data_IF_523064010278
#
_entry.id   IF_523064010278
#
_cell.length_a   1.000
_cell.length_b   1.000
_cell.length_c   1.000
_cell.angle_alpha   90.00
_cell.angle_beta   90.00
_cell.angle_gamma   90.00
#
_symmetry.space_group_name_H-M   'P 1'
#
loop_
_entity.id
_entity.type
_entity.pdbx_description
1 polymer ?
#
# COMPACT_ATOMS: atom_id res chain seq x y z
N UNK A 1 3.58 -32.10 9.06
CA UNK A 1 3.80 -30.69 8.95
C UNK A 1 4.04 -30.01 10.42
N UNK A 2 5.04 -30.19 10.88
CA UNK A 2 5.70 -29.44 12.11
C UNK A 2 4.40 -28.44 12.07
N UNK A 3 3.54 -27.69 13.17
CA UNK A 3 3.10 -26.88 12.86
C UNK A 3 3.68 -25.31 13.06
N UNK A 4 4.56 -25.55 13.93
CA UNK A 4 5.72 -24.06 14.04
C UNK A 4 6.52 -23.44 12.88
N UNK A 5 6.50 -24.56 11.83
CA UNK A 5 6.96 -23.92 10.37
C UNK A 5 6.08 -23.35 9.26
N UNK A 6 4.71 -23.94 9.65
CA UNK A 6 3.51 -23.21 8.87
C UNK A 6 3.83 -21.44 8.21
N UNK A 7 4.02 -21.58 7.11
CA UNK A 7 3.22 -20.17 6.27
C UNK A 7 1.96 -20.07 6.57
N UNK A 8 1.71 -18.09 7.07
CA UNK A 8 0.83 -18.06 6.64
C UNK A 8 0.47 -16.45 6.27
N UNK A 9 -0.80 -15.76 5.03
CA UNK A 9 -0.69 -14.82 4.82
C UNK A 9 -1.58 -14.04 5.98
N UNK A 10 -0.67 -12.89 6.21
CA UNK A 10 -0.38 -11.91 7.55
C UNK A 10 -0.90 -10.60 7.51
N UNK A 11 -1.83 -10.46 6.62
CA UNK A 11 -2.61 -9.39 5.73
C UNK A 11 -2.26 -8.46 6.14
N UNK A 12 -2.31 -6.74 6.78
CA UNK A 12 -1.48 -5.74 7.07
C UNK A 12 -0.80 -5.79 8.32
N UNK A 13 -0.39 -6.75 8.66
CA UNK A 13 0.90 -6.87 9.47
C UNK A 13 2.07 -6.92 8.28
N UNK A 14 1.98 -7.32 7.04
CA UNK A 14 2.84 -7.11 6.22
C UNK A 14 3.33 -5.35 5.47
N UNK A 15 2.31 -4.67 6.36
CA UNK A 15 3.13 -3.02 6.20
C UNK A 15 4.64 -2.37 6.55
N UNK A 16 4.56 -3.89 8.24
CA UNK A 16 5.52 -3.83 8.85
C UNK A 16 6.77 -4.16 7.99
N UNK A 17 6.70 -4.79 7.57
CA UNK A 17 7.30 -5.81 6.46
C UNK A 17 8.53 -4.73 5.02
N UNK A 18 6.85 -3.90 4.66
CA UNK A 18 7.07 -2.96 3.59
C UNK A 18 7.47 -1.99 4.34
N UNK A 19 7.69 -1.37 5.65
CA UNK A 19 7.89 -0.89 5.88
C UNK A 19 9.71 -0.83 6.21
N UNK A 20 10.42 -1.78 6.76
CA UNK A 20 11.61 -1.88 6.83
C UNK A 20 12.15 -2.06 5.70
N UNK A 21 11.68 -2.41 4.42
CA UNK A 21 12.13 -2.62 3.08
C UNK A 21 12.07 -1.20 2.42
N UNK A 22 11.15 -0.19 2.84
CA UNK A 22 11.40 1.31 2.24
C UNK A 22 12.86 2.07 3.36
N UNK A 23 12.65 1.94 4.81
CA UNK A 23 14.03 2.00 5.55
C UNK A 23 15.48 1.48 4.98
N UNK A 24 15.28 0.19 5.14
CA UNK A 24 16.62 -0.40 4.15
C UNK A 24 17.22 0.29 3.08
N UNK A 25 15.81 0.97 2.28
CA UNK A 25 16.79 1.73 1.20
C UNK A 25 16.91 3.60 1.16
N UNK A 26 16.51 3.53 2.65
CA UNK A 26 16.64 5.02 3.52
C UNK A 26 17.82 5.08 3.80
N UNK A 27 18.23 4.06 4.97
CA UNK A 27 19.85 3.66 5.43
C UNK A 27 21.39 3.24 4.38
N UNK A 28 20.52 2.80 2.90
CA UNK A 28 21.30 2.67 1.82
C UNK A 28 21.44 4.45 1.27
N UNK A 29 20.71 5.09 1.48
CA UNK A 29 21.21 6.73 0.82
C UNK A 29 20.24 6.68 -0.16
N UNK A 30 19.72 5.87 -0.87
CA UNK A 30 18.64 5.73 -2.04
C UNK A 30 17.71 6.71 -2.06
N UNK A 31 16.76 6.69 -0.55
CA UNK A 31 15.53 7.67 -0.73
C UNK A 31 15.74 8.48 0.76
N UNK A 32 15.69 9.52 0.83
CA UNK A 32 15.19 10.68 2.11
C UNK A 32 13.34 10.15 2.51
N UNK A 33 13.37 10.44 3.59
CA UNK A 33 11.99 9.94 4.43
C UNK A 33 11.23 11.24 4.24
N UNK A 34 12.09 12.66 4.01
CA UNK A 34 11.07 13.75 3.66
C UNK A 34 11.44 15.12 2.65
N UNK A 35 12.19 13.99 1.34
CA UNK A 35 12.27 14.84 0.09
C UNK A 35 11.08 13.88 -0.85
N UNK A 36 10.59 15.07 -1.81
CA UNK A 36 9.88 15.03 -3.06
C UNK A 36 10.02 13.50 -3.41
N UNK A 37 8.57 12.75 -3.60
CA UNK A 37 8.99 11.25 -4.00
C UNK A 37 8.76 12.12 -5.65
N UNK A 38 8.54 13.03 -6.29
CA UNK A 38 8.36 13.15 -7.30
C UNK A 38 10.38 13.61 -7.69
N UNK A 39 11.02 13.58 -7.15
CA UNK A 39 12.23 13.93 -7.32
C UNK A 39 13.19 12.53 -7.58
N UNK A 40 12.61 11.47 -7.30
CA UNK A 40 12.99 9.82 -7.81
C UNK A 40 11.99 9.31 -9.10
N UNK A 41 10.52 9.76 -8.60
CA UNK A 41 9.57 9.01 -9.55
C UNK A 41 8.98 10.45 -9.66
N UNK A 42 9.37 11.22 -11.47
CA UNK A 42 8.51 11.99 -11.37
C UNK A 42 7.06 11.87 -12.27
N UNK A 43 7.02 10.72 -12.47
CA UNK A 43 5.20 10.32 -13.02
C UNK A 43 4.60 10.13 -11.72
N UNK A 44 5.15 10.04 -10.57
CA UNK A 44 4.22 10.21 -9.75
C UNK A 44 3.48 11.90 -9.01
N UNK A 45 4.89 12.79 -9.03
CA UNK A 45 4.77 14.01 -8.68
C UNK A 45 3.55 15.28 -9.29
N UNK A 46 2.78 13.96 -10.31
CA UNK A 46 1.71 14.82 -10.84
C UNK A 46 0.39 15.07 -10.58
N UNK A 47 -0.80 16.15 -10.66
CA UNK A 47 -1.94 16.09 -10.23
C UNK A 47 -2.31 16.23 -8.71
N UNK A 48 -1.17 17.90 -8.24
CA UNK A 48 -0.85 18.16 -7.12
C UNK A 48 -0.18 17.04 -5.68
N UNK A 49 0.70 16.27 -6.44
CA UNK A 49 1.44 14.93 -5.65
C UNK A 49 3.02 15.57 -5.56
N UNK A 50 2.93 16.78 -5.90
CA UNK A 50 4.86 17.51 -6.34
C UNK A 50 5.39 17.88 -4.63
N UNK A 51 4.38 17.44 -3.75
CA UNK A 51 4.63 18.32 -2.25
C UNK A 51 4.89 16.44 -1.64
N UNK A 52 4.41 15.35 -2.14
CA UNK A 52 4.43 13.97 -1.38
C UNK A 52 5.62 13.67 -0.97
N UNK A 53 6.02 13.17 0.21
CA UNK A 53 7.50 12.37 0.43
C UNK A 53 7.38 11.28 0.89
N UNK A 54 8.34 10.78 1.26
CA UNK A 54 7.82 9.41 1.71
C UNK A 54 7.65 8.95 3.02
N UNK A 55 7.71 9.74 4.15
CA UNK A 55 7.10 10.15 5.46
C UNK A 55 5.62 9.85 5.37
N UNK A 56 4.86 11.02 4.29
CA UNK A 56 3.44 10.94 4.06
C UNK A 56 2.96 9.55 4.00
N UNK A 57 3.60 8.97 2.96
CA UNK A 57 3.67 7.39 2.65
C UNK A 57 2.90 6.18 3.55
N UNK A 58 4.27 6.64 4.53
CA UNK A 58 4.46 5.38 5.59
C UNK A 58 4.13 5.55 6.67
N UNK A 59 3.52 7.14 6.98
CA UNK A 59 2.07 7.26 7.86
C UNK A 59 0.60 7.66 7.26
N UNK A 60 0.38 6.76 6.29
CA UNK A 60 -0.67 6.62 5.53
C UNK A 60 -1.43 8.63 5.54
N UNK A 61 -0.65 9.18 4.88
CA UNK A 61 -0.97 10.92 5.17
C UNK A 61 -0.74 11.21 3.45
N UNK A 62 -0.65 10.64 2.35
CA UNK A 62 -0.09 10.47 1.05
C UNK A 62 -1.74 11.30 0.14
N UNK A 63 -2.71 10.44 0.68
CA UNK A 63 -3.84 10.87 -0.16
C UNK A 63 -4.37 10.01 -0.68
N UNK A 64 -3.75 9.07 -0.52
CA UNK A 64 -4.25 8.11 -1.34
C UNK A 64 -4.88 6.98 -0.96
N UNK A 65 -5.76 6.30 -0.12
CA UNK A 65 -6.00 5.26 0.69
C UNK A 65 -6.27 4.42 0.21
N UNK A 66 -7.26 4.71 -1.25
CA UNK A 66 -7.76 3.61 -1.94
C UNK A 66 -7.02 3.90 -3.50
N UNK A 67 -7.57 3.04 -4.64
CA UNK A 67 -7.05 3.05 -5.85
C UNK A 67 -8.34 3.73 -6.51
N UNK A 68 -8.46 5.04 -7.82
CA UNK A 68 -9.14 5.42 -8.48
C UNK A 68 -9.82 4.49 -9.34
N UNK A 69 -11.22 4.83 -9.54
CA UNK A 69 -12.28 4.02 -10.26
C UNK A 69 -11.99 3.67 -11.24
N UNK A 70 -11.32 4.01 -12.29
CA UNK A 70 -10.54 3.41 -13.28
C UNK A 70 -9.78 2.19 -13.16
N UNK A 71 -9.06 1.89 -11.48
CA UNK A 71 -8.15 0.56 -11.36
C UNK A 71 -9.16 -0.47 -11.06
N UNK A 72 -10.97 -0.20 -11.18
CA UNK A 72 -12.08 -1.26 -10.56
C UNK A 72 -11.82 -2.52 -11.69
N UNK A 73 -11.20 -2.56 -12.97
CA UNK A 73 -11.25 -3.75 -13.49
C UNK A 73 -9.76 -4.38 -14.13
N UNK A 74 -9.15 -3.81 -13.09
CA UNK A 74 -7.31 -4.44 -12.99
C UNK A 74 -7.47 -5.93 -12.46
N UNK A 75 -6.39 -6.73 -12.85
CA UNK A 75 -7.04 -7.82 -11.54
C UNK A 75 -6.00 -7.42 -10.90
N UNK A 76 -6.13 -7.97 -9.54
CA UNK A 76 -5.71 -7.73 -8.56
C UNK A 76 -3.90 -8.38 -8.51
N UNK A 77 -3.56 -9.27 -9.36
CA UNK A 77 -2.37 -9.39 -9.77
C UNK A 77 -1.60 -8.74 -10.60
N UNK A 78 -2.18 -7.63 -11.48
CA UNK A 78 -2.14 -6.74 -11.67
C UNK A 78 -0.90 -5.57 -11.02
N UNK A 79 -0.01 -5.94 -10.62
CA UNK A 79 0.96 -5.11 -9.35
C UNK A 79 1.10 -3.78 -10.35
N UNK A 80 1.80 -4.02 -11.39
CA UNK A 80 2.18 -2.93 -12.48
C UNK A 80 1.15 -1.70 -12.49
N UNK A 81 -0.03 -2.34 -13.59
CA UNK A 81 -1.15 -1.51 -13.62
C UNK A 81 -1.70 -0.63 -12.50
N UNK A 82 -1.85 -1.61 -10.95
CA UNK A 82 -2.41 -0.96 -10.03
C UNK A 82 -1.46 0.28 -9.57
N UNK A 83 -0.16 0.04 -9.67
CA UNK A 83 0.94 0.88 -9.32
C UNK A 83 0.82 1.98 -10.17
N UNK A 84 0.42 2.01 -11.68
CA UNK A 84 0.85 2.98 -12.59
C UNK A 84 -0.68 4.20 -11.91
N UNK A 85 -1.61 2.88 -11.92
CA UNK A 85 -3.17 3.69 -11.93
C UNK A 85 -3.15 4.67 -10.26
N UNK A 86 -2.31 4.65 -9.33
CA UNK A 86 -1.63 5.53 -8.23
C UNK A 86 -1.07 6.40 -8.86
N UNK A 87 -0.01 6.37 -9.41
CA UNK A 87 0.66 7.55 -10.39
C UNK A 87 0.56 8.49 -10.72
N UNK A 88 -0.99 7.95 -11.62
CA UNK A 88 -1.82 8.96 -12.32
C UNK A 88 -3.15 9.71 -11.95
N UNK A 89 -3.20 9.10 -10.59
CA UNK A 89 -4.73 9.67 -9.94
C UNK A 89 -3.94 10.81 -9.00
N UNK A 90 -4.93 11.82 -8.97
CA UNK A 90 -5.00 12.94 -8.22
C UNK A 90 -5.13 12.40 -6.79
N UNK A 91 -4.77 12.69 -5.88
CA UNK A 91 -4.96 12.49 -4.44
C UNK A 91 -6.27 12.99 -3.59
N UNK A 92 -6.99 12.07 -2.90
CA UNK A 92 -8.45 12.50 -2.14
C UNK A 92 -8.33 13.62 -1.61
N UNK A 93 -6.76 13.78 -0.76
CA UNK A 93 -6.60 15.51 0.02
C UNK A 93 -5.26 15.36 -0.14
N UNK A 94 -5.08 16.78 0.55
CA UNK A 94 -3.14 17.21 -0.01
C UNK A 94 -1.96 16.20 0.80
N UNK A 95 -1.23 15.53 0.26
CA UNK A 95 -0.45 15.05 0.76
C UNK A 95 0.25 16.02 2.44
N UNK A 96 -0.08 15.09 2.98
CA UNK A 96 0.06 15.56 4.79
C UNK A 96 -1.04 16.16 5.49
N UNK A 97 -1.78 16.62 5.08
CA UNK A 97 -3.04 17.47 5.27
C UNK A 97 -3.61 16.24 6.74
N UNK A 98 -4.01 15.28 6.25
CA UNK A 98 -4.99 14.40 6.45
C UNK A 98 -4.83 12.79 6.45
N UNK A 99 -5.34 11.82 7.43
CA UNK A 99 -4.86 10.13 7.97
C UNK A 99 -5.90 9.87 7.25
N UNK A 100 -5.84 8.61 6.41
CA UNK A 100 -6.48 7.75 5.57
C UNK A 100 -5.75 6.62 5.56
N UNK A 101 -5.93 5.56 6.19
CA UNK A 101 -5.37 4.11 6.24
C UNK A 101 -5.32 3.41 4.38
N UNK A 102 -4.12 3.48 3.92
CA UNK A 102 -3.37 3.36 2.89
C UNK A 102 -3.72 1.28 2.80
N UNK A 103 -5.03 0.94 3.10
CA UNK A 103 -5.16 -0.65 3.22
C UNK A 103 -4.80 -1.46 2.45
N UNK A 104 -5.22 -0.96 0.70
CA UNK A 104 -4.44 -1.74 -0.40
C UNK A 104 -3.42 -1.14 -1.09
N UNK A 105 -3.55 0.22 -1.20
CA UNK A 105 -2.42 0.85 -1.80
C UNK A 105 -0.92 1.11 -1.11
N UNK A 106 -0.70 1.03 0.60
CA UNK A 106 0.60 0.99 1.02
C UNK A 106 1.80 0.34 0.15
N UNK A 107 1.07 -1.06 0.14
CA UNK A 107 2.35 -2.09 -0.82
C UNK A 107 2.94 -1.26 -2.51
N UNK A 108 2.03 -0.85 -2.91
CA UNK A 108 2.02 -0.45 -4.02
C UNK A 108 2.74 0.70 -4.53
N UNK A 109 2.56 1.87 -3.51
CA UNK A 109 2.71 2.89 -3.56
C UNK A 109 4.68 2.86 -2.61
N UNK A 110 4.89 2.34 -2.16
CA UNK A 110 6.41 1.90 -1.22
C UNK A 110 7.43 1.17 -2.65
N UNK A 111 6.46 -0.26 -3.54
CA UNK A 111 7.05 -0.72 -4.33
C UNK A 111 7.28 0.25 -5.78
N UNK A 112 6.54 1.45 -5.58
CA UNK A 112 6.76 2.19 -6.91
C UNK A 112 8.10 3.56 -6.82
N UNK A 113 7.75 3.63 -5.67
CA UNK A 113 9.68 4.14 -4.89
C UNK A 113 10.59 3.68 -5.05
N UNK A 114 10.60 2.50 -4.66
CA UNK A 114 11.84 1.76 -4.38
C UNK A 114 12.42 1.40 -5.61
N UNK A 115 11.33 0.78 -6.97
CA UNK A 115 11.66 1.06 -7.91
C UNK A 115 12.03 2.03 -8.79
N UNK A 116 11.77 3.18 -8.33
CA UNK A 116 12.08 4.09 -9.06
C UNK A 116 13.44 4.91 -8.57
N UNK A 117 13.41 5.03 -7.16
CA UNK A 117 14.57 5.35 -6.32
C UNK A 117 15.70 4.68 -6.30
N UNK A 118 16.08 3.38 -6.04
CA UNK A 118 16.44 2.22 -6.14
C UNK A 118 16.66 1.14 -6.98
N UNK A 119 15.71 1.42 -8.36
CA UNK A 119 15.87 0.29 -8.75
C UNK A 119 15.49 -1.44 -8.69
N UNK A 120 15.13 -1.16 -7.37
CA UNK A 120 14.76 -2.59 -7.10
C UNK A 120 12.83 -2.52 -6.47
N UNK A 121 12.49 -3.79 -6.36
CA UNK A 121 11.39 -4.02 -6.37
C UNK A 121 11.19 -4.41 -4.59
N UNK A 122 9.86 -4.16 -4.17
CA UNK A 122 9.57 -4.60 -2.57
C UNK A 122 9.95 -5.46 -2.19
N UNK A 123 9.49 -6.75 -3.24
CA UNK A 123 10.47 -8.40 -2.82
C UNK A 123 11.78 -8.27 -2.76
N UNK A 124 12.22 -8.10 -3.73
CA UNK A 124 14.06 -7.31 -3.79
C UNK A 124 14.79 -6.87 -2.75
N UNK A 125 14.59 -6.11 -2.57
CA UNK A 125 14.84 -5.28 -1.30
C UNK A 125 14.69 -5.91 0.39
N UNK A 126 13.49 -6.65 0.69
CA UNK A 126 12.82 -7.52 1.23
C UNK A 126 13.56 -8.69 1.66
N UNK A 127 13.06 -9.63 0.95
CA UNK A 127 13.96 -11.12 0.52
C UNK A 127 15.48 -11.12 0.74
N UNK A 128 16.40 -9.66 0.19
CA UNK A 128 17.57 -9.74 -0.17
C UNK A 128 17.71 -8.89 0.99
N UNK A 129 17.66 -8.24 1.19
CA UNK A 129 18.11 -7.42 2.59
C UNK A 129 17.52 -7.80 3.84
N UNK A 130 15.76 -7.19 4.11
CA UNK A 130 15.74 -7.33 5.52
C UNK A 130 15.33 -8.98 5.84
N UNK A 131 14.52 -9.74 5.02
CA UNK A 131 14.52 -10.89 5.37
C UNK A 131 15.79 -11.55 6.26
N UNK A 132 17.37 -11.45 5.68
CA UNK A 132 18.21 -12.37 5.44
C UNK A 132 18.74 -11.63 7.26
N UNK A 133 18.91 -10.19 6.92
CA UNK A 133 19.70 -9.46 7.89
C UNK A 133 18.70 -9.35 9.62
N UNK A 134 17.62 -10.16 9.30
CA UNK A 134 16.96 -10.12 10.95
C UNK A 134 16.36 -11.71 10.70
N UNK A 135 16.78 -12.57 10.28
CA UNK A 135 16.60 -14.27 10.29
C UNK A 135 14.92 -14.24 10.00
N UNK A 136 14.01 -13.34 9.41
CA UNK A 136 12.98 -13.27 9.32
C UNK A 136 12.43 -14.88 8.10
N UNK A 137 11.48 -15.46 8.57
CA UNK A 137 10.89 -16.27 8.08
C UNK A 137 9.57 -16.13 6.91
N UNK A 138 9.60 -15.28 6.55
CA UNK A 138 8.37 -14.24 5.94
C UNK A 138 9.22 -13.93 4.54
N UNK A 139 8.00 -13.50 3.57
CA UNK A 139 8.32 -13.20 2.17
C UNK A 139 7.26 -12.75 0.86
N UNK A 140 7.75 -11.80 0.59
CA UNK A 140 7.00 -11.15 -0.45
C UNK A 140 7.31 -12.19 -1.59
N UNK A 141 6.25 -12.81 -2.33
CA UNK A 141 5.94 -14.12 -3.26
C UNK A 141 7.00 -14.74 -2.19
N UNK A 142 6.39 -16.32 -2.47
CA UNK A 142 6.68 -17.09 -1.66
C UNK A 142 7.42 -18.11 -2.76
N UNK A 143 8.63 -18.67 -2.64
CA UNK A 143 9.28 -19.31 -3.28
C UNK A 143 8.82 -21.05 -3.32
N UNK A 144 8.63 -21.23 -4.99
CA UNK A 144 8.12 -22.65 -4.78
C UNK A 144 8.33 -24.00 -4.07
N UNK A 145 9.42 -23.92 -3.80
CA UNK A 145 10.41 -24.91 -2.49
C UNK A 145 9.47 -24.65 -1.37
N UNK A 146 9.19 -23.32 -0.85
CA UNK A 146 8.22 -23.27 0.33
C UNK A 146 6.42 -23.20 0.48
N UNK A 147 6.09 -23.24 -1.31
CA UNK A 147 4.86 -23.48 -1.13
C UNK A 147 3.78 -24.18 -0.54
N UNK A 148 4.61 -25.77 -0.32
CA UNK A 148 4.22 -26.44 0.40
C UNK A 148 4.01 -26.33 1.97
N UNK A 149 4.47 -24.67 2.33
CA UNK A 149 4.32 -24.33 3.98
C UNK A 149 3.44 -23.76 4.10
N UNK A 150 2.69 -23.33 3.32
CA UNK A 150 1.76 -22.34 2.99
C UNK A 150 0.47 -22.91 3.53
N UNK A 151 -0.31 -22.25 4.46
CA UNK A 151 -1.43 -22.70 4.85
C UNK A 151 -2.78 -22.15 3.74
N UNK A 152 -3.61 -22.69 3.50
CA UNK A 152 -4.93 -22.39 3.38
C UNK A 152 -5.35 -21.37 4.39
N UNK A 153 -6.33 -20.26 4.19
CA UNK A 153 -6.75 -19.56 5.24
C UNK A 153 -8.29 -19.87 5.39
N UNK A 154 -8.86 -19.86 6.14
CA UNK A 154 -10.60 -20.30 6.32
C UNK A 154 -10.68 -19.07 7.44
N UNK A 155 -12.36 -18.36 7.15
CA UNK A 155 -12.65 -17.87 8.06
C UNK A 155 -13.20 -18.83 9.41
N UNK A 156 -12.89 -18.01 10.52
CA UNK A 156 -13.33 -18.37 11.60
C UNK A 156 -14.97 -18.75 11.73
N UNK A 157 -15.67 -17.41 11.32
CA UNK A 157 -16.76 -17.53 10.89
C UNK A 157 -17.21 -17.75 9.31
N UNK A 158 -18.20 -18.70 8.85
CA UNK A 158 -18.11 -18.83 7.13
C UNK A 158 -19.16 -17.59 7.19
N UNK A 159 -20.03 -16.92 8.02
CA UNK A 159 -20.71 -15.59 7.69
C UNK A 159 -19.89 -14.29 8.30
N UNK A 160 -18.66 -14.39 7.86
CA UNK A 160 -17.69 -13.14 8.78
C UNK A 160 -17.48 -12.22 7.35
N UNK A 161 -17.77 -13.07 6.05
CA UNK A 161 -17.31 -12.16 4.62
C UNK A 161 -19.09 -11.39 4.51
N UNK A 162 -20.06 -11.68 5.05
CA UNK A 162 -21.43 -11.17 4.89
C UNK A 162 -21.39 -10.14 5.89
N UNK A 163 -20.89 -10.23 7.44
CA UNK A 163 -21.57 -9.66 8.41
C UNK A 163 -19.93 -8.64 8.40
N UNK A 164 -18.83 -8.64 8.08
CA UNK A 164 -17.87 -7.71 8.17
C UNK A 164 -18.23 -6.25 7.85
N UNK A 165 -18.79 -5.99 6.27
CA UNK A 165 -19.67 -4.39 6.57
C UNK A 165 -20.74 -4.61 7.60
N UNK A 166 -21.22 -4.68 8.38
CA UNK A 166 -22.31 -4.24 9.57
C UNK A 166 -21.50 -4.46 10.57
N UNK A 167 -20.12 -5.04 10.68
CA UNK A 167 -19.28 -4.84 12.01
C UNK A 167 -19.38 -3.51 12.99
N UNK A 168 -19.57 -3.41 14.24
CA UNK A 168 -19.85 -1.71 14.98
C UNK A 168 -18.71 -1.69 15.07
N UNK A 169 -17.30 -1.99 14.91
CA UNK A 169 -15.78 -1.13 14.73
C UNK A 169 -15.55 -0.73 13.33
N UNK A 170 -16.37 -0.83 12.29
CA UNK A 170 -15.43 -0.60 10.78
C UNK A 170 -17.27 0.69 10.62
N UNK A 171 -17.81 0.95 11.43
CA UNK A 171 -18.61 1.85 11.33
C UNK A 171 -17.85 3.27 11.51
N UNK A 172 -17.77 4.44 11.40
CA UNK A 172 -17.42 5.83 11.48
C UNK A 172 -18.50 5.63 13.06
N UNK A 173 -17.37 6.26 14.63
CA UNK A 173 -18.65 6.42 15.61
C UNK A 173 -19.67 7.71 15.32
N UNK A 174 -21.03 7.50 15.60
CA UNK A 174 -21.39 8.61 16.05
C UNK A 174 -21.34 9.73 16.48
N UNK A 175 -21.11 11.02 15.75
CA UNK A 175 -20.68 11.89 16.40
C UNK A 175 -19.42 12.52 16.24
N UNK A 176 -18.54 11.49 15.70
CA UNK A 176 -17.25 12.31 14.66
C UNK A 176 -17.34 13.04 13.59
N UNK A 177 -16.90 14.27 13.91
CA UNK A 177 -17.06 15.20 12.65
C UNK A 177 -16.60 14.59 11.30
N UNK A 178 -17.51 14.65 10.34
CA UNK A 178 -17.18 14.51 9.12
C UNK A 178 -16.20 15.13 8.89
N UNK A 179 -15.11 15.25 8.23
CA UNK A 179 -14.06 16.19 7.79
C UNK A 179 -15.08 16.42 6.10
N UNK A 180 -15.00 17.62 5.87
CA UNK A 180 -15.45 17.54 4.91
C UNK A 180 -14.89 17.35 3.64
N UNK A 181 -15.00 15.80 2.76
CA UNK A 181 -14.56 15.83 1.25
C UNK A 181 -14.56 17.04 1.10
N UNK A 182 -13.50 17.19 0.06
CA UNK A 182 -13.41 18.13 -0.94
C UNK A 182 -14.92 18.43 -1.94
N UNK A 183 -15.62 19.41 -2.44
CA UNK A 183 -16.90 19.55 -2.90
C UNK A 183 -16.46 18.66 -3.75
N UNK A 184 -17.61 17.77 -3.68
CA UNK A 184 -18.16 16.96 -5.16
C UNK A 184 -18.64 18.43 -6.30
N UNK A 185 -17.12 18.25 -7.13
CA UNK A 185 -17.48 18.98 -8.30
C UNK A 185 -18.80 18.60 -9.36
N UNK A 186 -19.57 19.56 -9.46
CA UNK A 186 -20.85 19.58 -10.55
C UNK A 186 -20.52 19.39 -11.61
N UNK A 187 -19.51 18.86 -12.22
CA UNK A 187 -19.00 18.51 -13.85
C UNK A 187 -19.81 17.41 -13.85
N UNK A 188 -21.66 17.95 -14.83
CA UNK A 188 -21.95 17.06 -15.94
C UNK A 188 -21.04 16.86 -16.90
N UNK A 189 -20.44 15.48 -17.11
CA UNK A 189 -20.35 15.30 -18.54
C UNK A 189 -21.05 14.38 -19.49
N UNK A 190 -21.24 15.71 -20.33
CA UNK A 190 -21.65 16.11 -21.76
C UNK A 190 -20.76 15.01 -22.12
N UNK A 191 -21.60 14.03 -22.65
CA UNK A 191 -20.75 12.96 -24.22
C UNK A 191 -21.03 14.01 -25.35
N UNK A 192 -20.05 13.87 -25.81
CA UNK A 192 -20.45 14.20 -27.60
C UNK A 192 -18.96 13.50 -27.74
#
# INVERSE_FOLDING_TARGET
MDVCDTLVQSYSLSKSFVTLAALAAVRAGALALDEPIAGYWSAYGARGKDRAILRHVLTHRAGQPRFAPEAAGFDLLDDGGLRESLARAAPEYLPGTSLGEHALTYGHLVDGILRASAGATLGEVFNGVVRPALGLDAWFGVPDEALDRVADLAYADPNWPRQFHAAPWLRTPVGVPTIPGPPKSPRRWVTT
#
